data_IF_070235855498
#
_entry.id   IF_070235855498
#
_cell.length_a   1.000
_cell.length_b   1.000
_cell.length_c   1.000
_cell.angle_alpha   90.00
_cell.angle_beta   90.00
_cell.angle_gamma   90.00
#
_symmetry.space_group_name_H-M   'P 1'
#
loop_
_entity.id
_entity.type
_entity.pdbx_description
1 polymer ?
#
# COMPACT_ATOMS: atom_id res chain seq x y z
N UNK A 1 -10.62 1.62 7.10
CA UNK A 1 -11.05 -0.02 6.76
C UNK A 1 -9.46 -0.49 7.00
N UNK A 2 -9.54 -1.97 7.70
CA UNK A 2 -7.80 -2.41 8.24
C UNK A 2 -8.68 -3.90 7.05
N UNK A 3 -7.41 -3.64 6.39
CA UNK A 3 -7.52 -5.06 5.27
C UNK A 3 -6.04 -5.54 5.13
N UNK A 4 -5.63 -6.92 4.51
CA UNK A 4 -4.92 -7.76 4.76
C UNK A 4 -3.97 -6.97 3.23
N UNK A 5 -4.79 -6.36 2.74
CA UNK A 5 -4.03 -5.84 0.86
C UNK A 5 -2.65 -5.29 1.08
N UNK A 6 -3.19 -4.41 2.20
CA UNK A 6 -2.20 -3.18 2.55
C UNK A 6 -1.20 -3.47 3.56
N UNK A 7 -1.07 -4.93 3.56
CA UNK A 7 0.11 -5.12 5.04
C UNK A 7 1.83 -5.49 4.24
N UNK A 8 2.54 -4.83 5.25
CA UNK A 8 4.01 -5.11 5.40
C UNK A 8 4.12 -6.40 4.67
N UNK A 9 5.21 -6.66 4.01
CA UNK A 9 6.09 -8.13 4.17
C UNK A 9 5.68 -9.09 5.08
N UNK A 10 5.46 -9.97 5.07
CA UNK A 10 5.38 -11.10 6.46
C UNK A 10 6.80 -11.51 5.97
N UNK A 11 7.78 -11.57 7.19
CA UNK A 11 9.02 -12.66 7.32
C UNK A 11 8.90 -13.27 8.10
N UNK A 12 10.26 -13.69 8.71
CA UNK A 12 10.60 -13.83 9.89
C UNK A 12 10.57 -13.64 11.30
N UNK A 13 10.31 -11.98 11.55
CA UNK A 13 10.04 -11.37 12.47
C UNK A 13 8.73 -11.66 12.90
N UNK A 14 9.00 -11.90 14.33
CA UNK A 14 7.91 -12.10 15.17
C UNK A 14 6.85 -10.85 15.25
N UNK A 15 7.22 -9.80 14.95
CA UNK A 15 6.66 -8.51 14.63
C UNK A 15 6.02 -8.16 13.82
N UNK A 16 5.53 -9.08 12.25
CA UNK A 16 5.09 -8.78 11.36
C UNK A 16 3.71 -9.78 11.34
N UNK A 17 3.52 -10.39 12.12
CA UNK A 17 2.38 -11.26 12.77
C UNK A 17 1.29 -10.28 13.25
N UNK A 18 0.24 -10.02 12.97
CA UNK A 18 -0.82 -9.41 13.56
C UNK A 18 -1.72 -10.24 14.88
N UNK A 19 -1.99 -9.89 15.43
CA UNK A 19 -2.98 -10.45 17.02
C UNK A 19 -4.10 -10.78 16.13
N UNK A 20 -4.95 -11.69 17.21
CA UNK A 20 -6.26 -12.45 16.42
C UNK A 20 -7.55 -10.87 16.55
N UNK A 21 -8.21 -10.83 15.06
CA UNK A 21 -9.12 -10.23 14.86
C UNK A 21 -9.99 -9.69 15.88
N UNK A 22 -10.51 -10.08 17.07
CA UNK A 22 -11.32 -10.02 18.64
C UNK A 22 -10.45 -9.00 19.24
N UNK A 23 -8.94 -9.33 19.55
CA UNK A 23 -8.45 -8.63 20.32
C UNK A 23 -8.14 -7.08 19.89
N UNK A 24 -7.98 -6.97 18.20
CA UNK A 24 -7.80 -6.02 17.62
C UNK A 24 -8.77 -5.29 17.36
N UNK A 25 -9.93 -5.83 17.24
CA UNK A 25 -11.27 -4.91 16.94
C UNK A 25 -11.75 -4.50 18.42
N UNK A 26 -11.31 -5.35 19.72
CA UNK A 26 -11.40 -4.48 21.44
C UNK A 26 -10.87 -3.56 21.44
N UNK A 27 -9.40 -3.25 21.27
CA UNK A 27 -8.82 -2.03 20.74
C UNK A 27 -8.71 -1.23 20.15
N UNK A 28 -9.08 -1.24 19.15
CA UNK A 28 -9.36 -0.24 18.31
C UNK A 28 -11.35 -0.14 17.61
N UNK A 29 -12.06 -0.24 18.26
CA UNK A 29 -13.64 -0.11 17.87
C UNK A 29 -13.64 0.79 17.26
N UNK A 30 -13.06 1.75 16.72
CA UNK A 30 -13.48 2.67 15.76
C UNK A 30 -13.13 2.48 14.30
N UNK A 31 -12.23 1.53 14.20
CA UNK A 31 -11.69 0.59 12.86
C UNK A 31 -12.82 -0.68 12.53
N UNK A 32 -13.16 -0.17 11.41
CA UNK A 32 -13.45 -1.82 10.53
C UNK A 32 -12.55 -2.27 10.05
N UNK A 33 -12.84 -3.88 10.94
CA UNK A 33 -12.27 -5.05 10.55
C UNK A 33 -12.92 -5.96 9.19
N UNK A 34 -13.80 -5.81 8.55
CA UNK A 34 -15.21 -6.38 8.00
C UNK A 34 -14.37 -7.16 6.77
N UNK A 35 -13.01 -6.40 6.49
CA UNK A 35 -12.50 -6.84 5.54
C UNK A 35 -11.16 -7.87 5.72
N UNK A 36 -11.22 -8.94 7.23
CA UNK A 36 -10.34 -9.29 7.42
C UNK A 36 -11.02 -10.62 8.12
N UNK A 37 -11.49 -11.63 7.12
CA UNK A 37 -12.07 -12.82 7.24
C UNK A 37 -11.84 -13.38 8.50
N UNK A 38 -10.43 -14.24 8.75
CA UNK A 38 -10.22 -15.05 10.08
C UNK A 38 -9.77 -14.56 10.93
N UNK A 39 -10.36 -15.09 12.22
CA UNK A 39 -9.64 -14.66 13.55
C UNK A 39 -8.10 -14.80 13.60
N UNK A 40 -7.50 -16.02 13.52
CA UNK A 40 -6.08 -15.78 13.27
C UNK A 40 -5.57 -15.36 12.04
N UNK A 41 -4.43 -15.13 12.06
CA UNK A 41 -3.22 -14.58 10.87
C UNK A 41 -2.73 -15.74 10.18
N UNK A 42 -3.90 -16.02 9.29
CA UNK A 42 -3.80 -16.58 8.09
C UNK A 42 -2.41 -16.70 7.50
N UNK A 43 -2.06 -14.91 7.08
CA UNK A 43 -1.00 -14.58 6.30
C UNK A 43 0.30 -15.32 6.64
N UNK A 44 0.58 -15.21 8.38
CA UNK A 44 1.24 -15.48 9.02
C UNK A 44 2.19 -16.76 8.59
N UNK A 45 1.64 -17.77 8.11
CA UNK A 45 2.33 -19.38 7.41
C UNK A 45 2.15 -19.32 6.68
N UNK A 46 2.26 -17.76 5.47
CA UNK A 46 3.10 -17.59 4.19
C UNK A 46 4.15 -16.62 4.60
N UNK A 47 4.82 -16.20 5.10
CA UNK A 47 6.30 -15.79 4.87
C UNK A 47 6.93 -15.65 3.77
N UNK A 48 7.47 -14.78 3.80
CA UNK A 48 8.45 -14.76 2.40
C UNK A 48 9.98 -14.01 2.94
N UNK A 49 10.76 -15.51 3.04
CA UNK A 49 12.20 -14.83 3.90
C UNK A 49 13.12 -15.55 2.57
N UNK A 50 13.35 -14.56 1.33
CA UNK A 50 14.07 -13.95 0.74
C UNK A 50 14.75 -13.23 1.09
N UNK A 51 16.09 -13.18 0.78
CA UNK A 51 17.04 -12.14 0.93
C UNK A 51 16.66 -11.25 0.46
N UNK A 52 16.04 -10.80 -0.06
CA UNK A 52 15.45 -9.69 -1.14
C UNK A 52 14.56 -9.06 -1.02
N UNK A 53 14.09 -8.10 -0.24
CA UNK A 53 13.12 -7.35 0.17
C UNK A 53 11.88 -7.08 -0.88
N UNK A 54 12.67 -7.01 -2.29
CA UNK A 54 12.39 -6.34 -3.92
C UNK A 54 11.51 -7.54 -4.45
N UNK A 55 12.14 -8.77 -3.68
CA UNK A 55 11.65 -10.23 -4.34
C UNK A 55 10.60 -11.08 -4.21
N UNK A 56 9.93 -10.55 -2.91
CA UNK A 56 8.89 -10.93 -1.93
C UNK A 56 7.33 -10.76 -3.17
N UNK A 57 6.88 -11.81 -4.03
CA UNK A 57 6.12 -11.95 -4.92
C UNK A 57 4.53 -11.75 -4.17
N UNK A 58 4.72 -11.94 -2.53
CA UNK A 58 3.27 -11.97 -2.26
C UNK A 58 2.99 -10.55 -1.66
N UNK A 59 4.02 -9.36 -1.26
CA UNK A 59 3.68 -8.24 -1.53
C UNK A 59 3.42 -7.58 -2.79
N UNK A 60 4.29 -7.77 -4.14
CA UNK A 60 3.80 -7.55 -5.41
C UNK A 60 2.19 -7.81 -5.84
N UNK A 61 2.00 -8.84 -5.34
CA UNK A 61 0.34 -9.63 -6.06
C UNK A 61 -0.55 -8.79 -4.99
N UNK A 62 0.02 -9.24 -3.44
CA UNK A 62 -1.24 -8.09 -2.29
C UNK A 62 -1.29 -6.09 -2.97
N UNK A 63 -0.15 -6.04 -3.60
CA UNK A 63 -0.27 -4.34 -3.85
C UNK A 63 -1.22 -4.45 -5.20
N UNK A 64 -0.98 -5.77 -6.57
CA UNK A 64 -1.84 -4.81 -7.64
C UNK A 64 -3.58 -5.44 -7.26
N UNK A 65 -3.43 -6.24 -6.31
CA UNK A 65 -5.11 -6.57 -5.80
C UNK A 65 -5.71 -5.25 -5.11
N UNK A 66 -4.46 -4.62 -4.13
CA UNK A 66 -4.48 -3.31 -3.58
C UNK A 66 -5.12 -2.24 -4.50
N UNK A 67 -4.75 -2.24 -5.56
CA UNK A 67 -5.15 -1.19 -6.86
C UNK A 67 -6.20 -1.63 -7.27
N UNK A 68 -6.91 -3.06 -7.66
CA UNK A 68 -8.11 -3.12 -8.16
C UNK A 68 -8.85 -2.84 -6.96
N UNK A 69 -8.84 -3.32 -5.40
CA UNK A 69 -9.85 -2.57 -4.67
C UNK A 69 -9.89 -1.16 -4.93
N UNK A 70 -8.87 -0.77 -4.81
CA UNK A 70 -9.13 0.96 -4.51
C UNK A 70 -9.21 1.59 -5.83
N UNK A 71 -9.62 0.88 -6.81
CA UNK A 71 -10.26 1.43 -8.16
C UNK A 71 -11.76 1.46 -8.26
N UNK A 72 -11.72 -0.28 -7.76
CA UNK A 72 -13.72 0.05 -6.99
C UNK A 72 -14.31 0.80 -6.06
N UNK A 73 -13.39 1.35 -4.90
CA UNK A 73 -14.11 2.73 -4.22
C UNK A 73 -15.00 3.46 -4.68
N UNK A 74 -15.86 4.24 -4.10
CA UNK A 74 -16.14 4.88 -4.61
C UNK A 74 -15.63 6.37 -3.67
N UNK A 75 -15.10 6.38 -2.85
CA UNK A 75 -14.24 7.63 -2.37
C UNK A 75 -13.39 8.29 -3.28
N UNK A 76 -13.75 9.86 -3.70
CA UNK A 76 -12.52 10.31 -3.83
C UNK A 76 -11.03 10.39 -3.24
N UNK A 77 -10.74 10.31 -2.10
CA UNK A 77 -9.72 10.72 -1.36
C UNK A 77 -9.37 9.88 -0.44
N UNK A 78 -8.59 8.82 -0.98
CA UNK A 78 -8.18 7.65 -0.05
C UNK A 78 -7.06 7.76 0.70
N UNK A 79 -6.63 7.48 2.14
CA UNK A 79 -5.48 7.42 2.66
C UNK A 79 -4.71 6.10 2.82
N UNK A 80 -3.89 5.50 2.36
CA UNK A 80 -4.04 4.13 2.24
C UNK A 80 -2.36 4.33 3.31
N UNK A 81 -2.14 3.74 4.68
CA UNK A 81 -1.64 3.38 5.85
C UNK A 81 -0.48 2.43 5.86
N UNK A 82 0.99 1.90 5.47
CA UNK A 82 1.52 0.94 5.06
C UNK A 82 2.73 1.29 5.35
N UNK A 83 3.52 0.34 5.56
CA UNK A 83 5.26 0.05 5.54
C UNK A 83 6.00 0.32 4.00
N UNK A 84 6.97 0.55 4.30
CA UNK A 84 7.91 1.14 3.35
C UNK A 84 8.11 -0.05 1.98
N UNK A 85 8.47 -1.23 2.46
CA UNK A 85 8.62 -2.40 1.57
C UNK A 85 7.35 -2.64 0.74
N UNK A 86 6.07 -2.91 1.55
CA UNK A 86 4.83 -2.90 0.73
C UNK A 86 4.40 -1.92 -0.23
N UNK A 87 5.10 -0.49 0.25
CA UNK A 87 4.54 0.63 -1.11
C UNK A 87 5.58 1.11 -1.64
N UNK A 88 6.56 0.16 -1.58
CA UNK A 88 7.92 -0.19 -2.89
C UNK A 88 7.15 -1.05 -3.73
N UNK A 89 6.48 -1.81 -3.27
CA UNK A 89 5.87 -2.98 -4.69
C UNK A 89 4.88 -2.33 -4.92
N UNK A 90 3.53 -1.60 -4.53
CA UNK A 90 2.95 -0.85 -4.41
C UNK A 90 3.29 0.04 -5.95
N UNK A 91 4.12 1.25 -5.98
CA UNK A 91 4.80 1.88 -6.85
C UNK A 91 5.16 1.61 -7.69
N UNK A 92 6.29 0.26 -7.70
CA UNK A 92 6.55 -0.73 -8.70
C UNK A 92 5.46 -0.98 -9.56
N UNK A 93 4.10 -1.00 -9.44
CA UNK A 93 3.16 -1.41 -10.29
C UNK A 93 2.74 -0.10 -11.43
N UNK A 94 3.53 1.24 -11.37
CA UNK A 94 3.70 1.96 -12.34
C UNK A 94 5.12 2.07 -12.61
N UNK A 95 5.65 1.73 -14.00
CA UNK A 95 6.55 2.02 -14.50
C UNK A 95 7.42 3.52 -15.14
N UNK A 96 6.36 4.24 -14.93
CA UNK A 96 6.35 5.66 -15.24
C UNK A 96 6.93 6.66 -14.17
N UNK A 97 6.53 6.60 -12.66
CA UNK A 97 7.07 6.46 -11.77
C UNK A 97 8.70 6.91 -11.80
N UNK A 98 9.19 8.23 -11.60
CA UNK A 98 10.70 8.48 -11.03
C UNK A 98 11.18 7.84 -10.42
N UNK A 99 12.45 7.91 -9.89
CA UNK A 99 13.32 7.71 -8.88
C UNK A 99 12.84 8.70 -7.59
N UNK A 100 12.27 9.26 -7.81
CA UNK A 100 12.53 10.14 -6.77
C UNK A 100 10.93 9.99 -6.13
N UNK A 101 9.99 9.40 -7.22
CA UNK A 101 8.99 8.81 -6.55
C UNK A 101 8.51 7.80 -5.63
N UNK A 102 9.78 7.20 -6.04
CA UNK A 102 10.01 5.48 -5.53
C UNK A 102 11.15 5.33 -4.63
N UNK A 103 11.55 6.51 -4.40
CA UNK A 103 12.57 6.38 -3.13
C UNK A 103 11.73 5.54 -1.75
N UNK A 104 12.93 4.99 -0.98
CA UNK A 104 12.24 4.43 0.53
C UNK A 104 11.84 5.48 0.83
N UNK A 105 10.65 5.31 1.62
CA UNK A 105 9.61 6.39 2.42
C UNK A 105 10.42 6.43 3.97
N UNK A 106 10.45 7.57 4.26
CA UNK A 106 11.04 7.91 5.40
C UNK A 106 10.22 7.78 6.65
N UNK A 107 10.32 8.13 7.97
CA UNK A 107 9.18 7.82 8.82
C UNK A 107 7.91 8.60 8.86
N UNK A 108 7.12 8.17 8.83
CA UNK A 108 5.56 9.13 8.31
C UNK A 108 6.17 9.81 7.55
N UNK A 109 6.24 9.54 6.22
CA UNK A 109 6.25 10.40 5.16
C UNK A 109 4.78 9.90 4.21
N UNK A 110 4.71 11.27 3.94
CA UNK A 110 3.23 11.12 3.03
C UNK A 110 3.64 11.97 1.45
N UNK A 111 3.07 10.63 0.66
CA UNK A 111 3.11 11.37 -1.19
C UNK A 111 1.30 11.01 -1.45
N UNK A 112 1.41 11.81 -2.54
CA UNK A 112 0.50 11.88 -2.95
C UNK A 112 0.29 11.72 -4.08
N UNK A 113 -0.79 10.91 -4.47
CA UNK A 113 -0.96 10.53 -6.01
C UNK A 113 -2.15 10.41 -6.51
N UNK A 114 -2.66 11.23 -7.80
CA UNK A 114 -4.10 10.89 -8.28
C UNK A 114 -3.75 9.88 -9.11
N UNK A 115 -4.94 8.88 -9.07
CA UNK A 115 -4.94 7.59 -9.88
C UNK A 115 -6.02 8.17 -10.54
N UNK A 116 -5.70 7.96 -12.16
CA UNK A 116 -6.81 8.27 -13.32
C UNK A 116 -7.17 6.63 -14.26
N UNK A 117 -8.46 7.10 -14.26
CA UNK A 117 -8.61 5.76 -15.60
C UNK A 117 -8.86 6.35 -16.61
N UNK A 118 -7.93 5.12 -17.56
CA UNK A 118 -8.06 5.83 -19.24
C UNK A 118 -9.08 5.28 -19.79
N UNK A 119 -10.56 5.84 -20.45
CA UNK A 119 -11.56 5.08 -21.06
C UNK A 119 -11.17 4.05 -22.46
N UNK A 120 -11.20 3.04 -22.32
CA UNK A 120 -11.01 2.40 -23.50
C UNK A 120 -9.22 1.68 -23.47
N UNK A 121 -8.75 2.24 -22.35
CA UNK A 121 -7.39 0.96 -22.66
C UNK A 121 -8.31 -0.22 -22.14
N UNK A 122 -7.71 -0.93 -23.08
CA UNK A 122 -7.27 -2.55 -22.53
C UNK A 122 -6.36 -2.41 -21.14
N UNK A 123 -6.90 -3.47 -20.44
CA UNK A 123 -5.86 -3.72 -19.06
C UNK A 123 -4.63 -3.80 -19.19
N UNK A 124 -3.75 -3.15 -20.25
CA UNK A 124 -2.50 -3.04 -20.13
C UNK A 124 -1.78 -1.17 -19.52
N UNK A 125 -0.35 -1.63 -19.41
CA UNK A 125 -0.17 -1.16 -18.00
C UNK A 125 -0.46 0.84 -18.70
N UNK A 126 -1.28 1.32 -17.68
CA UNK A 126 -2.43 2.73 -17.40
C UNK A 126 -1.26 3.33 -17.62
N UNK A 127 -1.59 5.07 -18.29
CA UNK A 127 -1.12 6.22 -18.72
C UNK A 127 -1.67 7.10 -18.46
N UNK A 128 -0.97 7.72 -17.21
CA UNK A 128 -1.33 8.75 -16.64
C UNK A 128 -0.47 9.97 -16.52
N UNK A 129 -0.91 11.19 -16.15
CA UNK A 129 -0.51 12.68 -17.17
C UNK A 129 -0.67 13.36 -15.21
N UNK A 130 0.61 13.61 -14.96
CA UNK A 130 0.79 14.56 -13.92
C UNK A 130 0.85 15.76 -13.65
N UNK A 131 -0.04 16.71 -12.52
CA UNK A 131 0.18 18.11 -12.29
C UNK A 131 1.00 18.41 -11.20
N UNK A 132 2.38 19.02 -10.62
CA UNK A 132 2.87 19.07 -9.84
C UNK A 132 2.54 20.66 -9.34
N UNK A 133 2.12 20.76 -7.97
CA UNK A 133 2.01 22.12 -7.44
C UNK A 133 3.20 21.73 -6.46
N UNK A 134 4.46 22.56 -6.50
CA UNK A 134 5.33 22.70 -5.95
C UNK A 134 5.24 23.93 -4.75
N UNK A 135 5.64 23.59 -3.73
CA UNK A 135 5.68 24.73 -2.28
C UNK A 135 6.78 25.94 -3.12
N UNK A 136 5.91 27.50 -2.93
CA UNK A 136 6.17 28.31 -3.59
C UNK A 136 7.44 28.78 -2.28
N UNK A 137 8.87 28.80 -2.95
CA UNK A 137 10.06 29.67 -1.99
C UNK A 137 9.40 30.41 -0.89
N UNK A 138 9.48 30.65 -0.02
CA UNK A 138 9.73 31.88 0.82
C UNK A 138 11.35 31.97 1.05
N UNK A 139 11.72 33.09 0.75
CA UNK A 139 13.30 33.78 1.04
C UNK A 139 12.76 34.32 2.27
N UNK A 140 13.83 34.41 3.14
CA UNK A 140 13.91 35.44 4.35
C UNK A 140 15.18 35.14 4.98
N UNK A 141 15.69 36.87 4.55
CA UNK A 141 17.01 36.56 5.19
C UNK A 141 17.43 36.59 6.81
#
# INVERSE_FOLDING_TARGET
IATELARERISRYTCDGRRDRSVLRAEFPHVDFSEIPTEEDALWLMKEDLPDDLSATGCFERAAELMRWLHAREERHIAVVSHWVFLSHLLRLFPKLTKEHTKPFANAELRYFTLVSVPGADPGPTRLSTTMSGPSHFSSI
#
